data_IF_536825240311
#
_entry.id   IF_536825240311
#
_cell.length_a   1.000
_cell.length_b   1.000
_cell.length_c   1.000
_cell.angle_alpha   90.00
_cell.angle_beta   90.00
_cell.angle_gamma   90.00
#
_symmetry.space_group_name_H-M   'P 1'
#
loop_
_entity.id
_entity.type
_entity.pdbx_description
1 polymer ?
#
# COMPACT_ATOMS: atom_id res chain seq x y z
N UNK A 1 -18.68 17.42 -4.67
CA UNK A 1 -18.64 17.32 -2.63
C UNK A 1 -18.08 16.41 -2.13
N UNK A 2 -17.32 16.39 -1.12
CA UNK A 2 -17.06 15.15 -0.33
C UNK A 2 -18.06 15.27 0.73
N UNK A 3 -18.52 13.96 0.99
CA UNK A 3 -19.48 14.05 1.83
C UNK A 3 -18.53 13.78 3.13
N UNK A 4 -18.83 14.44 3.90
CA UNK A 4 -17.89 14.48 5.15
C UNK A 4 -18.65 13.52 6.16
N UNK A 5 -17.93 12.67 6.45
CA UNK A 5 -17.89 11.17 7.21
C UNK A 5 -17.76 12.04 8.89
N UNK A 6 -19.38 11.80 9.13
CA UNK A 6 -19.35 12.04 10.71
C UNK A 6 -19.32 11.18 11.48
N UNK A 7 -18.19 11.21 12.26
CA UNK A 7 -18.12 10.14 13.40
C UNK A 7 -18.15 10.48 14.88
N UNK A 8 -18.40 9.76 15.65
CA UNK A 8 -18.63 9.49 17.04
C UNK A 8 -18.57 8.71 17.99
N UNK A 9 -18.27 9.51 19.55
CA UNK A 9 -17.64 8.86 20.44
C UNK A 9 -18.75 8.71 21.12
N UNK A 10 -19.23 7.21 22.04
CA UNK A 10 -20.57 6.90 22.27
C UNK A 10 -20.32 6.74 24.22
N UNK A 11 -21.34 7.52 24.50
CA UNK A 11 -21.27 6.98 25.95
C UNK A 11 -22.80 6.04 26.26
N UNK A 12 -23.12 5.26 27.41
CA UNK A 12 -24.15 4.42 27.63
C UNK A 12 -24.13 4.59 29.23
N UNK A 13 -25.20 5.17 29.11
CA UNK A 13 -25.31 5.40 31.23
C UNK A 13 -26.71 4.85 31.60
N UNK A 14 -26.92 3.83 32.55
CA UNK A 14 -27.60 3.32 32.93
C UNK A 14 -29.23 4.22 33.48
N UNK A 15 -30.13 4.46 33.54
CA UNK A 15 -31.29 4.89 33.67
C UNK A 15 -31.78 4.13 35.30
N UNK A 16 -31.91 5.10 36.47
CA UNK A 16 -32.44 4.42 37.75
C UNK A 16 -32.58 5.53 38.22
N UNK A 17 -33.71 5.22 38.98
CA UNK A 17 -34.29 6.34 40.08
C UNK A 17 -33.29 6.46 41.54
N UNK A 18 -33.23 7.24 41.69
CA UNK A 18 -33.09 7.91 43.23
C UNK A 18 -31.83 7.14 44.19
N UNK A 19 -31.55 5.69 44.07
CA UNK A 19 -30.61 5.28 45.24
C UNK A 19 -29.31 4.44 44.73
N UNK A 20 -29.18 4.12 43.89
CA UNK A 20 -27.87 2.84 43.19
C UNK A 20 -26.99 4.22 42.59
N UNK A 21 -25.63 3.87 43.18
CA UNK A 21 -24.32 4.19 42.40
C UNK A 21 -24.30 4.10 40.96
N UNK A 22 -24.22 5.39 39.97
CA UNK A 22 -24.34 5.06 38.84
C UNK A 22 -23.60 4.62 38.19
N UNK A 23 -23.58 3.06 37.81
CA UNK A 23 -22.29 2.67 36.79
C UNK A 23 -23.17 2.86 35.42
N UNK A 24 -21.71 3.30 34.97
CA UNK A 24 -21.45 3.68 33.02
C UNK A 24 -21.06 2.66 32.63
N UNK A 25 -21.20 2.57 31.54
CA UNK A 25 -20.65 2.18 30.09
C UNK A 25 -19.93 3.13 29.07
N UNK A 26 -18.69 3.40 28.74
CA UNK A 26 -18.56 3.96 27.84
C UNK A 26 -17.91 3.31 26.57
N UNK A 27 -18.01 3.23 25.27
CA UNK A 27 -17.89 2.84 24.26
C UNK A 27 -17.24 3.89 23.13
N UNK A 28 -16.81 3.24 21.99
CA UNK A 28 -16.77 4.40 20.64
C UNK A 28 -17.31 3.43 19.84
N UNK A 29 -17.76 4.49 18.80
CA UNK A 29 -18.39 3.73 17.14
C UNK A 29 -18.57 4.92 16.04
N UNK A 30 -17.77 4.34 15.10
CA UNK A 30 -17.75 5.43 13.50
C UNK A 30 -19.67 4.92 12.97
N UNK A 31 -20.04 4.56 13.30
CA UNK A 31 -21.44 3.70 12.86
C UNK A 31 -22.57 4.91 13.90
N UNK A 32 -23.89 5.02 13.24
CA UNK A 32 -24.44 5.90 14.13
C UNK A 32 -25.24 4.73 15.56
N UNK A 33 -25.50 5.86 16.35
CA UNK A 33 -25.62 5.38 17.76
C UNK A 33 -26.64 4.18 17.90
N UNK A 34 -27.53 4.28 17.11
CA UNK A 34 -28.82 3.19 16.71
C UNK A 34 -28.12 2.10 16.65
N UNK A 35 -27.56 1.83 15.60
CA UNK A 35 -26.38 0.36 14.66
C UNK A 35 -25.80 0.11 16.10
N UNK A 36 -24.67 0.64 16.66
CA UNK A 36 -24.11 0.50 17.63
C UNK A 36 -24.63 -0.40 19.06
N UNK A 37 -25.98 0.25 19.32
CA UNK A 37 -27.01 -0.29 20.08
C UNK A 37 -27.29 -1.39 20.22
N UNK A 38 -27.79 -1.97 18.52
CA UNK A 38 -28.20 -3.19 18.23
C UNK A 38 -27.12 -4.24 17.89
N UNK A 39 -25.79 -4.00 17.71
CA UNK A 39 -24.86 -4.46 17.64
C UNK A 39 -24.37 -5.15 19.28
N UNK A 40 -24.41 -4.23 20.46
CA UNK A 40 -24.74 -4.61 21.61
C UNK A 40 -25.87 -5.85 22.22
N UNK A 41 -26.71 -5.34 21.57
CA UNK A 41 -28.18 -6.43 21.78
C UNK A 41 -27.79 -7.74 21.26
N UNK A 42 -27.24 -7.82 19.83
CA UNK A 42 -27.10 -9.16 19.36
C UNK A 42 -25.79 -9.75 19.98
N UNK A 43 -24.74 -8.97 20.50
CA UNK A 43 -23.47 -9.55 21.40
C UNK A 43 -24.05 -10.11 22.55
N UNK A 44 -24.89 -9.63 23.59
CA UNK A 44 -24.65 -9.90 24.69
C UNK A 44 -25.98 -10.71 24.58
N UNK A 45 -27.00 -10.97 23.96
CA UNK A 45 -28.57 -12.05 24.12
C UNK A 45 -27.91 -13.19 22.68
N UNK A 46 -27.58 -12.84 21.74
CA UNK A 46 -26.90 -14.37 20.97
C UNK A 46 -25.66 -14.54 20.95
N UNK A 47 -24.83 -14.38 20.92
CA UNK A 47 -23.16 -14.17 20.81
C UNK A 47 -22.91 -14.90 22.30
N UNK A 48 -23.93 -14.30 23.42
CA UNK A 48 -23.58 -14.18 24.86
C UNK A 48 -22.29 -13.92 25.27
N UNK A 49 -21.62 -13.16 24.88
CA UNK A 49 -20.58 -12.23 25.08
C UNK A 49 -20.65 -12.07 26.75
N UNK A 50 -19.56 -11.98 27.36
CA UNK A 50 -19.27 -12.05 28.93
C UNK A 50 -18.73 -11.14 29.39
N UNK A 51 -18.57 -9.87 28.44
CA UNK A 51 -18.32 -8.68 29.18
C UNK A 51 -18.66 -7.98 30.33
N UNK A 52 -18.75 -7.05 31.67
CA UNK A 52 -19.06 -6.79 32.40
C UNK A 52 -20.59 -5.92 31.87
N UNK A 53 -21.04 -5.05 30.84
CA UNK A 53 -21.74 -4.49 30.10
C UNK A 53 -22.56 -5.53 29.75
N UNK A 54 -22.23 -6.49 28.99
CA UNK A 54 -23.00 -7.38 28.16
C UNK A 54 -24.26 -7.94 29.17
N UNK A 55 -23.48 -8.48 30.75
CA UNK A 55 -23.57 -9.43 31.85
C UNK A 55 -25.35 -8.14 32.46
N UNK A 56 -24.81 -7.11 32.27
CA UNK A 56 -25.63 -6.14 32.58
C UNK A 56 -27.08 -5.96 31.89
N UNK A 57 -26.64 -5.74 30.58
CA UNK A 57 -27.40 -5.67 29.90
C UNK A 57 -28.22 -7.03 30.01
N UNK A 58 -28.29 -8.14 29.81
CA UNK A 58 -28.73 -9.57 30.20
C UNK A 58 -29.48 -9.16 31.23
N UNK A 59 -29.12 -8.81 32.73
CA UNK A 59 -29.61 -8.60 33.86
C UNK A 59 -30.92 -7.94 34.17
N UNK A 60 -30.45 -6.33 33.31
CA UNK A 60 -31.19 -5.29 33.72
C UNK A 60 -31.87 -4.66 32.98
N UNK A 61 -32.15 -5.37 31.01
CA UNK A 61 -32.81 -4.76 29.80
C UNK A 61 -31.91 -3.83 29.48
N UNK A 62 -32.19 -3.72 28.43
CA UNK A 62 -31.53 -2.91 27.60
C UNK A 62 -32.17 -1.20 27.39
N UNK A 63 -33.42 -1.24 28.13
CA UNK A 63 -34.52 0.04 27.99
C UNK A 63 -34.20 0.68 29.46
N UNK A 64 -33.52 0.07 30.54
CA UNK A 64 -33.00 0.45 31.42
C UNK A 64 -31.63 0.90 31.40
N UNK A 65 -31.21 1.27 30.19
CA UNK A 65 -29.95 2.05 30.09
C UNK A 65 -30.21 3.31 29.34
N UNK A 66 -29.74 4.33 29.29
CA UNK A 66 -29.83 5.52 28.94
C UNK A 66 -28.48 5.67 27.64
N UNK A 67 -29.12 6.01 26.43
CA UNK A 67 -27.99 5.84 25.43
C UNK A 67 -27.60 7.11 25.03
N UNK A 68 -26.53 7.91 24.90
CA UNK A 68 -25.89 8.95 24.54
C UNK A 68 -24.60 9.48 23.93
N UNK A 69 -24.60 10.48 23.22
CA UNK A 69 -23.46 10.69 22.51
C UNK A 69 -22.81 11.85 23.77
N UNK A 70 -21.84 11.30 24.41
CA UNK A 70 -20.76 12.39 25.07
C UNK A 70 -20.27 13.50 24.35
N UNK A 71 -19.37 12.86 22.68
CA UNK A 71 -18.33 13.92 22.48
C UNK A 71 -18.40 13.16 20.79
N UNK A 72 -18.43 14.36 20.34
CA UNK A 72 -17.59 13.89 18.50
C UNK A 72 -16.61 14.48 18.13
N UNK A 73 -15.74 13.60 17.63
CA UNK A 73 -14.50 13.60 17.21
C UNK A 73 -13.82 12.63 16.41
N UNK A 74 -12.84 13.21 15.62
CA UNK A 74 -12.06 12.69 14.06
C UNK A 74 -11.66 11.20 14.97
N UNK A 75 -11.52 10.18 13.67
CA UNK A 75 -11.47 8.75 14.42
C UNK A 75 -9.84 8.59 14.90
N UNK A 76 -9.35 9.40 14.73
CA UNK A 76 -8.01 9.47 14.83
C UNK A 76 -7.80 9.69 16.35
N UNK A 77 -8.74 9.88 17.13
CA UNK A 77 -8.87 10.72 18.51
C UNK A 77 -9.60 9.61 19.41
N UNK A 78 -10.76 8.91 18.68
CA UNK A 78 -11.80 8.12 19.62
C UNK A 78 -10.92 7.16 20.26
N UNK A 79 -10.06 6.91 20.65
CA UNK A 79 -9.23 5.90 21.47
C UNK A 79 -8.73 6.79 22.68
N UNK A 80 -8.74 7.61 22.19
CA UNK A 80 -7.71 8.56 23.46
C UNK A 80 -8.78 9.57 24.29
N UNK A 81 -10.26 9.56 23.33
CA UNK A 81 -11.39 10.06 24.60
C UNK A 81 -12.29 8.86 24.86
N UNK A 82 -11.66 7.72 24.67
CA UNK A 82 -12.47 6.40 24.91
C UNK A 82 -11.52 6.62 26.32
N UNK A 83 -10.22 6.26 26.65
CA UNK A 83 -9.36 6.25 27.47
C UNK A 83 -9.77 7.42 29.00
N UNK A 84 -9.68 8.64 27.97
CA UNK A 84 -9.94 9.45 29.12
C UNK A 84 -11.16 9.56 29.65
N UNK A 85 -12.40 9.40 29.07
CA UNK A 85 -13.90 9.15 29.33
C UNK A 85 -13.52 8.07 30.56
N UNK A 86 -13.37 6.96 30.06
CA UNK A 86 -12.98 5.66 31.29
C UNK A 86 -12.72 6.10 32.63
N UNK A 87 -11.43 7.35 32.48
CA UNK A 87 -11.14 7.53 33.48
C UNK A 87 -11.62 8.41 34.40
N UNK A 88 -12.35 9.33 33.38
CA UNK A 88 -12.95 10.31 34.57
C UNK A 88 -14.34 9.96 34.68
N UNK A 89 -15.02 9.05 34.13
CA UNK A 89 -15.89 8.25 34.88
C UNK A 89 -15.83 7.45 35.91
N UNK A 90 -14.28 6.67 35.82
CA UNK A 90 -14.22 5.30 36.37
C UNK A 90 -15.03 4.50 36.10
N UNK A 91 -15.21 3.98 34.76
CA UNK A 91 -16.28 3.38 34.51
C UNK A 91 -15.51 1.88 34.52
N UNK A 92 -14.17 1.70 34.48
CA UNK A 92 -13.62 0.30 35.23
C UNK A 92 -13.67 -0.38 36.11
N UNK A 93 -13.57 0.26 37.07
CA UNK A 93 -13.46 -0.02 38.73
C UNK A 93 -15.10 0.33 39.20
N UNK A 94 -15.96 1.32 38.93
CA UNK A 94 -17.03 1.42 39.10
C UNK A 94 -17.94 1.61 38.52
N UNK A 95 -17.57 0.84 37.26
CA UNK A 95 -18.66 0.98 35.86
C UNK A 95 -18.88 -0.44 35.85
N UNK A 96 -19.19 -0.15 33.74
CA UNK A 96 -19.66 -1.62 33.35
C UNK A 96 -18.36 -1.85 32.13
N UNK A 97 -16.81 -1.17 32.03
CA UNK A 97 -15.98 -0.98 31.41
C UNK A 97 -15.47 -2.52 31.98
N UNK A 98 -15.04 -3.49 30.97
CA UNK A 98 -13.82 -4.58 31.14
C UNK A 98 -12.74 -4.00 31.19
N UNK A 99 -11.98 -3.06 30.65
CA UNK A 99 -10.68 -2.54 30.81
C UNK A 99 -10.54 -1.03 30.75
N UNK A 100 -9.72 -0.73 31.16
CA UNK A 100 -9.46 0.94 31.25
C UNK A 100 -9.25 1.92 29.61
N UNK A 101 -9.78 1.16 28.55
CA UNK A 101 -9.99 1.15 27.50
C UNK A 101 -8.66 0.88 26.53
N UNK A 102 -8.76 1.56 24.75
CA UNK A 102 -7.39 1.36 23.98
C UNK A 102 -7.51 -0.16 23.55
N UNK A 103 -8.52 -1.16 23.75
CA UNK A 103 -8.22 -2.31 23.42
C UNK A 103 -8.38 -2.37 21.85
N UNK A 104 -8.43 -1.52 20.87
CA UNK A 104 -7.76 -1.40 19.49
C UNK A 104 -6.33 -1.72 19.79
N UNK A 105 -6.36 -2.85 19.42
CA UNK A 105 -4.45 -3.51 19.00
C UNK A 105 -3.08 -2.74 19.99
N UNK A 106 -2.75 -3.17 21.05
CA UNK A 106 -1.86 -2.75 21.70
C UNK A 106 -0.36 -2.24 20.79
N UNK A 107 -0.07 -2.62 19.46
CA UNK A 107 0.37 -2.21 18.80
C UNK A 107 0.08 -1.04 18.09
N UNK A 108 -1.06 -0.22 18.36
CA UNK A 108 -1.43 1.24 17.45
C UNK A 108 -0.08 2.35 18.46
N UNK A 109 -0.25 1.99 19.75
CA UNK A 109 0.24 2.68 20.68
C UNK A 109 2.26 2.99 20.41
N UNK A 110 2.12 3.89 19.65
CA UNK A 110 4.08 4.15 19.47
C UNK A 110 4.82 3.87 20.92
N UNK A 111 4.05 4.01 21.77
CA UNK A 111 4.91 3.95 22.95
C UNK A 111 5.03 2.45 23.78
N UNK A 112 3.95 1.90 23.39
CA UNK A 112 4.06 0.46 24.09
C UNK A 112 4.41 -0.71 22.77
N UNK A 113 4.15 -0.21 21.93
CA UNK A 113 5.02 -0.98 20.62
C UNK A 113 6.50 -0.31 20.66
N UNK A 114 6.93 0.63 20.91
CA UNK A 114 8.41 0.92 21.67
C UNK A 114 8.99 -0.23 22.54
N UNK A 115 8.35 -0.28 23.65
CA UNK A 115 8.37 -0.98 24.41
C UNK A 115 8.61 -2.18 24.39
N UNK A 116 7.70 -2.81 23.29
CA UNK A 116 7.93 -4.49 22.65
C UNK A 116 8.71 -4.25 21.55
N UNK A 117 9.52 -3.48 21.07
CA UNK A 117 10.08 -3.59 19.52
C UNK A 117 11.72 -3.13 20.05
N UNK A 118 12.71 -3.54 18.90
CA UNK A 118 13.92 -3.45 19.29
C UNK A 118 14.16 -3.83 20.35
N UNK A 119 14.98 -3.59 20.75
CA UNK A 119 16.14 -3.20 21.91
C UNK A 119 15.42 -3.54 23.13
N UNK A 120 14.20 -3.68 23.72
CA UNK A 120 13.33 -3.75 24.42
C UNK A 120 12.39 -5.25 24.39
N UNK A 121 12.17 -5.86 23.15
CA UNK A 121 11.80 -7.23 23.03
C UNK A 121 12.63 -8.09 23.34
N UNK A 122 11.88 -9.18 24.56
CA UNK A 122 12.11 -9.81 25.61
C UNK A 122 13.00 -10.99 24.78
N UNK A 123 13.10 -11.25 23.18
CA UNK A 123 13.82 -11.99 22.44
C UNK A 123 14.65 -11.31 21.55
N UNK A 124 14.96 -9.90 21.69
CA UNK A 124 16.17 -9.02 20.92
C UNK A 124 17.13 -9.59 21.16
N UNK A 125 18.14 -9.47 20.14
CA UNK A 125 19.13 -10.49 19.96
C UNK A 125 19.68 -11.96 20.04
N UNK A 126 18.48 -12.64 20.23
CA UNK A 126 18.28 -13.84 21.02
C UNK A 126 18.32 -14.53 19.69
N UNK A 127 18.99 -15.47 19.05
CA UNK A 127 18.78 -16.17 18.43
C UNK A 127 18.09 -17.68 18.70
N UNK A 128 17.57 -18.65 17.60
CA UNK A 128 17.59 -19.94 17.92
C UNK A 128 18.90 -20.57 17.37
N UNK A 129 19.24 -21.69 18.23
CA UNK A 129 20.38 -22.42 17.78
C UNK A 129 20.30 -22.67 16.47
N UNK A 130 22.03 -23.40 15.94
CA UNK A 130 21.50 -23.82 14.26
C UNK A 130 20.86 -25.37 14.50
N UNK A 131 21.15 -26.03 15.79
CA UNK A 131 20.25 -27.18 15.56
C UNK A 131 18.95 -26.83 16.02
N UNK A 132 18.50 -25.92 16.59
CA UNK A 132 16.84 -25.36 17.29
C UNK A 132 16.25 -24.97 15.67
N UNK A 133 17.27 -24.33 14.70
CA UNK A 133 16.61 -23.76 13.46
C UNK A 133 15.79 -25.54 12.60
N UNK A 134 17.19 -26.26 12.57
CA UNK A 134 17.18 -27.37 12.31
C UNK A 134 15.84 -28.08 12.29
N UNK A 135 15.56 -28.11 13.70
CA UNK A 135 14.63 -28.78 13.87
C UNK A 135 13.29 -28.81 13.81
N UNK A 136 13.25 -27.02 13.82
CA UNK A 136 11.85 -26.30 13.62
C UNK A 136 11.63 -26.63 11.93
N UNK A 137 12.86 -26.47 11.03
CA UNK A 137 12.50 -26.87 9.96
C UNK A 137 11.84 -27.90 9.24
N UNK A 138 12.93 -28.95 10.18
CA UNK A 138 12.40 -30.43 9.32
C UNK A 138 11.04 -30.58 10.53
N UNK A 139 10.50 -30.16 11.30
CA UNK A 139 9.00 -30.70 11.99
C UNK A 139 8.05 -29.71 10.87
N UNK A 140 8.50 -28.48 10.51
CA UNK A 140 7.66 -27.75 9.37
C UNK A 140 7.79 -28.48 7.88
N UNK A 141 8.48 -29.10 7.51
CA UNK A 141 8.54 -29.44 6.21
C UNK A 141 8.46 -30.64 5.73
N UNK A 142 8.22 -30.98 4.10
CA UNK A 142 7.50 -32.27 3.67
C UNK A 142 5.99 -32.87 4.33
N UNK A 143 6.29 -34.20 4.63
CA UNK A 143 5.52 -34.88 5.26
C UNK A 143 4.84 -34.12 6.26
N UNK A 144 5.87 -33.89 7.19
CA UNK A 144 5.28 -33.01 8.63
C UNK A 144 4.61 -31.88 8.47
N UNK A 145 4.43 -30.88 7.15
CA UNK A 145 3.51 -29.75 7.16
C UNK A 145 2.15 -30.26 7.57
N UNK A 146 1.14 -29.71 7.98
CA UNK A 146 -0.20 -29.99 7.68
C UNK A 146 -0.83 -29.73 6.95
N UNK A 147 -0.52 -29.41 5.36
CA UNK A 147 -0.57 -28.61 4.25
C UNK A 147 0.24 -29.65 3.07
N UNK A 148 1.05 -30.82 3.90
CA UNK A 148 1.85 -31.70 2.59
C UNK A 148 0.36 -32.42 1.67
N UNK A 149 0.79 -32.13 0.25
CA UNK A 149 0.03 -32.85 -1.14
C UNK A 149 -1.13 -32.23 -0.40
N UNK A 150 -2.13 -31.01 0.31
CA UNK A 150 -3.33 -30.58 -0.05
C UNK A 150 -2.82 -29.73 -0.39
N UNK A 151 -3.87 -29.38 -1.65
CA UNK A 151 -4.37 -28.07 -2.88
C UNK A 151 -5.35 -27.31 -1.88
N UNK A 152 -5.21 -26.08 -1.76
CA UNK A 152 -5.91 -24.96 -1.64
C UNK A 152 -7.36 -25.49 -2.82
N UNK A 153 -8.75 -25.32 -2.60
CA UNK A 153 -10.09 -25.70 -3.21
C UNK A 153 -9.67 -24.08 -4.89
N UNK A 154 -10.42 -24.30 -6.02
CA UNK A 154 -10.16 -23.15 -6.71
C UNK A 154 -10.80 -21.67 -5.96
N UNK A 155 -12.08 -21.71 -5.25
CA UNK A 155 -13.24 -20.95 -4.46
C UNK A 155 -12.24 -20.67 -3.42
N UNK A 156 -11.30 -20.96 -2.51
CA UNK A 156 -10.36 -20.86 -1.60
C UNK A 156 -8.89 -19.99 -2.38
N UNK A 157 -8.18 -20.23 -3.31
CA UNK A 157 -7.41 -19.29 -4.57
C UNK A 157 -8.30 -18.22 -4.79
N UNK A 158 -9.72 -17.81 -5.25
CA UNK A 158 -9.98 -17.06 -5.55
C UNK A 158 -10.39 -16.02 -4.51
N UNK A 159 -10.91 -16.15 -3.27
CA UNK A 159 -11.21 -15.60 -1.90
C UNK A 159 -9.61 -14.98 -1.85
N UNK A 160 -8.57 -15.52 -1.64
CA UNK A 160 -7.19 -15.13 -1.30
C UNK A 160 -7.05 -14.21 -2.17
N UNK A 161 -7.36 -14.44 -3.67
CA UNK A 161 -6.44 -13.46 -4.61
C UNK A 161 -7.75 -12.07 -4.30
N UNK A 162 -9.04 -12.41 -4.38
CA UNK A 162 -10.01 -11.20 -4.28
C UNK A 162 -9.69 -10.47 -3.10
N UNK A 163 -8.94 -10.65 -2.04
CA UNK A 163 -8.43 -10.45 -0.11
C UNK A 163 -7.28 -9.42 -0.48
N UNK A 164 -6.72 -10.13 -1.47
CA UNK A 164 -4.99 -9.36 -2.44
C UNK A 164 -5.21 -8.32 -3.23
N UNK A 165 -6.32 -8.52 -4.34
CA UNK A 165 -6.40 -7.57 -5.40
C UNK A 165 -6.63 -6.32 -4.86
N UNK A 166 -5.92 -5.35 -5.59
CA UNK A 166 -6.23 -3.91 -5.66
C UNK A 166 -5.32 -3.36 -4.02
N UNK A 167 -4.73 -4.08 -3.51
CA UNK A 167 -3.68 -3.45 -2.39
C UNK A 167 -2.34 -3.29 -3.00
N UNK A 168 -2.58 -2.04 -2.84
CA UNK A 168 -0.97 -0.83 -3.38
C UNK A 168 -0.37 -1.14 -2.45
N UNK A 169 0.87 -1.07 -2.41
CA UNK A 169 1.95 -0.87 -1.63
C UNK A 169 2.30 0.39 -1.24
N UNK A 170 2.25 1.26 -0.28
CA UNK A 170 3.31 2.21 -0.54
C UNK A 170 4.46 2.30 -0.83
N UNK A 171 4.98 3.66 -1.78
CA UNK A 171 6.11 3.74 -2.57
C UNK A 171 7.24 3.28 -1.60
N UNK A 172 7.33 3.93 -0.84
CA UNK A 172 8.45 3.48 0.74
C UNK A 172 8.63 2.10 0.76
N UNK A 173 7.67 1.10 0.73
CA UNK A 173 7.73 -0.35 0.75
C UNK A 173 8.07 -1.20 -0.75
N UNK A 174 7.21 -0.56 -1.48
CA UNK A 174 8.49 -0.95 -2.95
C UNK A 174 9.50 -0.88 -3.05
N UNK A 175 10.06 0.33 -2.82
CA UNK A 175 12.08 0.98 -2.68
C UNK A 175 12.26 -0.36 -2.02
N UNK A 176 12.02 -0.11 -0.20
CA UNK A 176 12.38 -1.17 0.73
C UNK A 176 12.66 -2.71 0.23
N UNK A 177 11.65 -2.97 -0.38
CA UNK A 177 11.52 -4.71 -1.08
C UNK A 177 12.18 -4.64 -2.23
N UNK A 178 12.48 -3.56 -3.30
CA UNK A 178 13.47 -3.21 -4.40
C UNK A 178 14.94 -3.52 -3.79
N UNK A 179 15.07 -2.76 -2.94
CA UNK A 179 16.35 -2.91 -2.34
C UNK A 179 16.99 -4.04 -1.43
N UNK A 180 15.99 -4.86 -0.50
CA UNK A 180 16.01 -5.72 -0.82
C UNK A 180 16.81 -6.88 -1.74
N UNK A 181 15.85 -7.17 -2.64
CA UNK A 181 16.16 -7.94 -3.64
C UNK A 181 17.20 -7.70 -4.32
N UNK A 182 17.56 -6.37 -4.39
CA UNK A 182 18.70 -5.67 -4.99
C UNK A 182 20.07 -6.81 -4.16
N UNK A 183 19.70 -7.08 -2.97
CA UNK A 183 21.13 -7.49 -1.61
C UNK A 183 21.09 -8.79 -1.56
N UNK A 184 19.85 -9.28 -1.99
CA UNK A 184 19.48 -10.86 -2.00
C UNK A 184 19.31 -11.63 -3.17
N UNK A 185 18.76 -10.90 -4.09
CA UNK A 185 18.66 -11.83 -5.39
C UNK A 185 20.17 -12.55 -5.95
N UNK A 186 19.77 -14.53 -5.76
CA UNK A 186 21.06 -15.12 -5.63
C UNK A 186 22.08 -15.51 -6.70
N UNK A 187 21.29 -14.35 -7.48
CA UNK A 187 21.96 -14.54 -9.56
C UNK A 187 21.70 -13.01 -9.82
N UNK A 188 22.31 -11.83 -9.05
CA UNK A 188 22.62 -10.97 -9.29
C UNK A 188 24.41 -10.90 -9.53
N UNK A 189 24.47 -10.79 -11.04
CA UNK A 189 26.10 -10.61 -11.46
C UNK A 189 26.60 -11.94 -11.96
N UNK A 190 25.37 -13.07 -11.69
CA UNK A 190 25.78 -14.44 -12.13
C UNK A 190 25.36 -14.45 -13.31
N UNK A 191 26.11 -15.22 -14.52
CA UNK A 191 25.42 -15.39 -16.15
C UNK A 191 25.49 -16.80 -16.09
N UNK A 192 24.50 -17.35 -16.45
CA UNK A 192 23.96 -18.88 -17.29
C UNK A 192 25.12 -18.88 -17.64
N UNK A 193 25.54 -20.71 -17.58
CA UNK A 193 26.58 -21.52 -18.05
C UNK A 193 26.32 -22.07 -19.14
N UNK A 194 27.49 -22.12 -20.23
CA UNK A 194 26.86 -21.76 -21.55
C UNK A 194 26.44 -23.79 -21.90
N UNK A 195 26.53 -24.53 -20.61
CA UNK A 195 25.38 -25.72 -20.61
C UNK A 195 24.54 -25.61 -20.24
N UNK A 196 23.78 -24.41 -19.02
CA UNK A 196 22.78 -24.39 -18.53
C UNK A 196 21.68 -23.57 -19.55
N UNK A 197 22.55 -22.74 -20.71
CA UNK A 197 21.98 -21.91 -22.01
C UNK A 197 21.72 -22.77 -22.94
N UNK A 198 22.59 -23.82 -22.82
CA UNK A 198 22.03 -25.00 -23.82
C UNK A 198 20.86 -25.82 -23.24
N UNK A 199 20.71 -26.51 -21.77
CA UNK A 199 19.81 -26.95 -21.33
C UNK A 199 18.43 -26.49 -21.78
N UNK A 200 18.46 -24.83 -21.13
CA UNK A 200 17.31 -24.15 -21.41
C UNK A 200 16.77 -24.41 -22.55
N UNK A 201 17.72 -23.78 -23.79
CA UNK A 201 17.68 -23.59 -25.03
C UNK A 201 17.26 -24.99 -25.52
N UNK A 202 17.33 -26.08 -25.51
CA UNK A 202 16.38 -27.37 -25.89
C UNK A 202 14.88 -27.27 -25.77
N UNK A 203 15.19 -27.26 -24.37
CA UNK A 203 13.81 -27.13 -23.77
C UNK A 203 12.70 -26.22 -23.95
N UNK A 204 13.17 -25.11 -24.83
CA UNK A 204 12.47 -24.02 -25.19
C UNK A 204 12.13 -24.16 -26.64
N UNK A 205 13.25 -24.79 -27.59
CA UNK A 205 13.01 -24.78 -28.97
C UNK A 205 11.49 -25.56 -29.06
N UNK A 206 10.92 -24.75 -29.75
CA UNK A 206 9.52 -25.70 -30.47
C UNK A 206 8.57 -25.27 -29.82
N UNK A 207 8.75 -24.73 -28.33
CA UNK A 207 7.69 -24.38 -27.85
C UNK A 207 6.64 -23.02 -28.09
N UNK A 208 5.38 -23.44 -28.86
CA UNK A 208 4.91 -22.89 -29.15
C UNK A 208 3.72 -22.37 -28.37
N UNK A 209 3.15 -21.00 -28.22
CA UNK A 209 2.66 -20.56 -27.32
C UNK A 209 0.86 -21.14 -27.67
N UNK A 210 0.25 -21.44 -26.53
CA UNK A 210 -1.22 -21.63 -26.60
C UNK A 210 -1.83 -20.88 -27.29
N UNK A 211 -2.84 -20.80 -28.13
CA UNK A 211 -3.61 -20.28 -29.54
C UNK A 211 -4.38 -19.05 -28.53
N UNK A 212 -4.90 -19.01 -27.24
CA UNK A 212 -5.60 -18.13 -26.37
C UNK A 212 -4.49 -17.29 -26.29
N UNK A 213 -2.97 -17.39 -25.53
CA UNK A 213 -2.22 -16.22 -25.55
C UNK A 213 -1.75 -15.94 -26.44
N UNK A 214 -1.54 -16.51 -27.92
CA UNK A 214 -1.22 -16.05 -29.23
C UNK A 214 -2.55 -14.78 -29.78
N UNK A 215 -3.49 -15.05 -29.42
CA UNK A 215 -5.03 -14.75 -29.75
C UNK A 215 -4.93 -13.23 -28.64
N UNK A 216 -4.59 -13.44 -27.25
CA UNK A 216 -4.42 -12.24 -26.70
C UNK A 216 -3.51 -11.29 -27.09
N UNK A 217 -2.00 -11.46 -27.41
CA UNK A 217 -1.12 -10.81 -27.78
C UNK A 217 -1.39 -10.48 -29.00
N UNK A 218 -1.86 -10.70 -29.70
CA UNK A 218 -2.15 -10.35 -31.39
C UNK A 218 -3.29 -9.19 -31.20
N UNK A 219 -4.50 -9.29 -30.19
CA UNK A 219 -5.22 -8.31 -30.21
C UNK A 219 -4.43 -7.18 -29.55
N UNK A 220 -3.70 -6.79 -28.16
CA UNK A 220 -2.88 -5.87 -27.42
C UNK A 220 -1.79 -5.30 -28.76
N UNK A 221 -1.35 -5.97 -30.03
CA UNK A 221 -0.58 -5.47 -30.84
C UNK A 221 -1.38 -4.44 -31.84
N UNK A 222 -2.22 -5.05 -31.87
CA UNK A 222 -3.19 -4.69 -33.41
C UNK A 222 -3.95 -2.82 -32.48
N UNK A 223 -4.04 -2.88 -31.03
CA UNK A 223 -4.63 -2.01 -30.17
C UNK A 223 -3.66 -1.31 -30.16
N UNK A 224 -2.31 -1.51 -30.23
CA UNK A 224 -1.30 0.11 -29.82
C UNK A 224 -0.52 -0.10 -31.31
N UNK A 225 -0.92 -0.38 -32.61
CA UNK A 225 -0.65 0.18 -34.13
C UNK A 225 -1.38 1.74 -33.97
N UNK A 226 0.28 2.35 -34.72
CA UNK A 226 -0.69 3.51 -34.98
C UNK A 226 -0.76 4.76 -33.55
N UNK A 227 -0.64 4.05 -32.79
CA UNK A 227 -0.84 5.14 -31.38
C UNK A 227 0.39 5.65 -31.22
N UNK A 228 0.28 7.22 -30.83
CA UNK A 228 1.53 8.10 -30.52
C UNK A 228 1.62 7.74 -29.10
N UNK A 229 2.90 7.82 -28.53
CA UNK A 229 3.48 7.98 -27.27
C UNK A 229 3.30 9.57 -26.78
N UNK A 230 2.62 9.80 -25.57
CA UNK A 230 2.73 11.31 -25.33
C UNK A 230 3.92 11.50 -25.39
N UNK A 231 4.07 12.97 -25.66
CA UNK A 231 5.22 13.70 -25.54
C UNK A 231 6.01 13.49 -24.29
N UNK A 232 5.26 13.50 -22.65
CA UNK A 232 6.38 13.51 -21.70
C UNK A 232 7.29 11.71 -21.54
N UNK A 233 6.30 10.50 -22.32
CA UNK A 233 6.86 9.52 -22.49
C UNK A 233 7.78 9.32 -23.63
N UNK A 234 7.64 10.25 -24.68
CA UNK A 234 8.85 10.25 -25.86
C UNK A 234 10.52 10.54 -25.44
N UNK A 235 9.93 12.00 -24.67
CA UNK A 235 11.20 12.50 -24.11
C UNK A 235 11.84 11.94 -23.17
N UNK A 236 11.17 11.28 -22.10
CA UNK A 236 11.97 10.43 -21.10
C UNK A 236 12.67 9.41 -22.15
N UNK A 237 12.46 8.52 -23.32
CA UNK A 237 13.29 7.46 -23.63
C UNK A 237 14.21 8.59 -24.47
N UNK A 238 14.25 9.55 -25.31
CA UNK A 238 15.25 10.53 -25.48
C UNK A 238 16.21 11.14 -24.09
N UNK A 239 15.80 11.30 -23.42
CA UNK A 239 16.85 11.58 -22.11
C UNK A 239 17.68 10.37 -21.87
N UNK A 240 16.48 9.09 -21.67
CA UNK A 240 17.54 7.58 -21.05
C UNK A 240 18.07 7.23 -21.98
N UNK A 241 18.63 7.59 -23.54
CA UNK A 241 19.65 7.50 -24.42
C UNK A 241 20.02 8.80 -24.47
N UNK A 242 20.56 10.04 -23.74
CA UNK A 242 21.47 10.88 -23.41
C UNK A 242 21.21 12.02 -24.10
N UNK A 243 20.07 12.19 -24.86
CA UNK A 243 19.16 13.30 -25.10
C UNK A 243 19.03 14.31 -24.49
N UNK A 244 19.78 15.86 -24.54
CA UNK A 244 19.97 16.66 -23.94
C UNK A 244 19.19 18.19 -24.65
N UNK A 245 18.57 18.73 -23.66
CA UNK A 245 17.62 20.19 -24.80
C UNK A 245 18.31 20.69 -25.18
N UNK A 246 17.83 21.35 -26.50
CA UNK A 246 18.49 22.17 -27.32
C UNK A 246 17.39 23.80 -27.35
N UNK A 247 18.19 24.60 -27.68
CA UNK A 247 17.43 26.12 -27.73
C UNK A 247 17.24 26.28 -28.96
N UNK A 248 16.10 26.42 -29.84
CA UNK A 248 16.09 27.29 -31.23
C UNK A 248 15.64 28.98 -31.15
N UNK A 249 16.38 29.03 -32.15
CA UNK A 249 16.17 30.58 -32.20
C UNK A 249 16.07 31.08 -34.32
N UNK A 250 15.15 32.15 -34.47
CA UNK A 250 14.29 32.51 -35.84
C UNK A 250 14.71 34.07 -35.29
N UNK A 251 15.80 34.96 -36.10
CA UNK A 251 15.78 36.43 -36.29
C UNK A 251 16.22 37.02 -34.84
N UNK A 252 17.24 36.04 -34.34
CA UNK A 252 17.80 36.22 -32.49
C UNK A 252 16.52 35.96 -31.65
N UNK A 253 15.21 35.76 -31.81
CA UNK A 253 14.01 35.84 -30.70
C UNK A 253 14.44 34.04 -30.51
N UNK A 254 13.94 33.63 -29.04
CA UNK A 254 13.96 32.27 -29.12
C UNK A 254 12.37 32.00 -29.14
N UNK A 255 12.74 31.06 -29.81
CA UNK A 255 11.26 29.96 -30.36
C UNK A 255 11.01 28.96 -29.30
N UNK A 256 11.79 28.11 -28.27
CA UNK A 256 11.45 27.18 -27.57
C UNK A 256 12.59 26.68 -27.41
N UNK A 257 12.51 25.50 -26.84
CA UNK A 257 13.25 24.29 -26.27
C UNK A 257 12.21 23.01 -26.19
N UNK A 258 13.83 21.99 -26.93
CA UNK A 258 12.76 20.42 -27.51
C UNK A 258 14.23 19.43 -26.63
N UNK A 259 13.56 18.75 -26.41
CA UNK A 259 14.72 17.35 -25.95
C UNK A 259 15.14 16.95 -27.42
N UNK A 260 13.70 16.41 -27.62
CA UNK A 260 14.01 15.50 -29.31
C UNK A 260 13.65 16.42 -30.93
N UNK A 261 14.58 15.76 -31.59
CA UNK A 261 15.17 16.69 -32.86
C UNK A 261 14.39 16.13 -33.62
N UNK A 262 13.30 15.39 -33.94
CA UNK A 262 12.65 14.59 -34.95
C UNK A 262 11.17 15.38 -34.78
N UNK A 263 10.79 15.78 -33.24
CA UNK A 263 9.56 16.59 -32.76
C UNK A 263 10.09 18.11 -33.10
N UNK A 264 10.84 18.51 -32.70
CA UNK A 264 11.38 19.72 -32.80
C UNK A 264 11.64 20.04 -34.99
N UNK A 265 12.06 18.97 -35.44
CA UNK A 265 11.84 19.19 -36.88
C UNK A 265 10.12 18.90 -37.57
N UNK A 266 9.39 18.11 -36.81
CA UNK A 266 8.13 18.08 -37.12
C UNK A 266 7.33 19.65 -36.68
N UNK A 267 7.29 19.75 -35.65
CA UNK A 267 6.75 20.83 -35.21
C UNK A 267 6.92 22.79 -36.23
N UNK A 268 8.44 22.37 -36.24
CA UNK A 268 8.84 23.74 -37.04
C UNK A 268 8.82 23.14 -38.28
N UNK A 269 8.12 22.07 -39.08
CA UNK A 269 8.29 21.42 -40.35
C UNK A 269 9.84 21.70 -40.94
N UNK A 270 10.74 21.32 -40.51
CA UNK A 270 12.42 20.97 -40.59
C UNK A 270 12.13 19.48 -41.39
N UNK A 271 13.64 19.75 -41.97
CA UNK A 271 14.26 18.31 -42.27
C UNK A 271 15.40 18.06 -41.22
N UNK A 272 14.93 16.78 -40.41
CA UNK A 272 15.51 16.29 -38.98
C UNK A 272 17.38 15.91 -39.45
N UNK A 273 17.29 16.08 -40.73
CA UNK A 273 18.98 15.89 -40.87
C UNK A 273 19.95 16.85 -40.93
N UNK A 274 19.01 17.82 -41.54
CA UNK A 274 19.44 19.74 -41.33
C UNK A 274 19.60 19.95 -40.33
N UNK A 275 18.87 19.91 -39.42
CA UNK A 275 18.64 20.24 -37.91
C UNK A 275 19.65 19.77 -37.23
N UNK A 276 19.49 18.53 -37.42
CA UNK A 276 21.33 17.28 -36.62
C UNK A 276 22.25 18.23 -37.19
N UNK A 277 22.77 18.59 -38.27
CA UNK A 277 24.10 19.12 -39.18
C UNK A 277 24.14 20.69 -38.04
N UNK A 278 23.18 21.19 -38.24
CA UNK A 278 22.78 22.89 -37.18
C UNK A 278 23.44 22.44 -35.53
N UNK A 279 23.24 21.29 -35.22
CA UNK A 279 23.07 21.09 -34.14
C UNK A 279 24.66 20.63 -33.69
N UNK A 280 25.78 20.29 -34.93
CA UNK A 280 26.57 19.69 -34.90
C UNK A 280 27.67 20.65 -35.12
N UNK A 281 26.91 21.86 -35.90
CA UNK A 281 27.85 23.47 -36.08
C UNK A 281 28.42 23.23 -37.43
N UNK A 282 28.23 22.00 -37.94
CA UNK A 282 27.94 21.17 -39.86
C UNK A 282 27.04 22.46 -40.69
N UNK A 283 26.40 23.36 -40.02
CA UNK A 283 25.86 23.99 -40.85
C UNK A 283 25.10 25.56 -40.03
N UNK A 284 24.99 26.23 -40.09
CA UNK A 284 24.92 27.75 -39.24
C UNK A 284 23.10 27.50 -39.23
N UNK A 285 22.57 27.73 -39.77
CA UNK A 285 21.15 27.58 -39.81
C UNK A 285 20.28 26.84 -40.91
N UNK A 286 19.12 26.24 -40.56
CA UNK A 286 18.04 25.88 -41.14
C UNK A 286 16.77 26.10 -41.37
N UNK A 287 16.24 26.66 -42.38
CA UNK A 287 15.24 27.60 -42.50
C UNK A 287 14.89 29.20 -41.93
N UNK A 288 15.88 29.50 -41.52
CA UNK A 288 16.59 30.60 -40.76
C UNK A 288 16.02 30.34 -39.23
N UNK A 289 16.34 28.81 -38.88
CA UNK A 289 16.46 28.74 -37.35
C UNK A 289 18.07 28.32 -37.30
N UNK A 290 18.39 28.80 -35.55
CA UNK A 290 19.81 28.30 -35.31
C UNK A 290 19.38 28.17 -34.21
N UNK A 291 20.39 26.54 -33.84
CA UNK A 291 20.35 25.41 -32.59
C UNK A 291 21.28 25.59 -31.93
N UNK A 292 20.84 25.81 -30.77
CA UNK A 292 22.31 25.71 -29.50
C UNK A 292 21.71 24.59 -28.76
N UNK A 293 22.66 23.97 -28.37
CA UNK A 293 22.79 22.94 -26.67
C UNK A 293 23.12 23.78 -25.55
N UNK A 294 22.87 23.22 -25.07
CA UNK A 294 23.20 23.55 -23.50
C UNK A 294 24.74 22.90 -23.58
N UNK A 295 25.87 23.98 -23.09
CA UNK A 295 27.11 23.35 -23.09
C UNK A 295 27.28 22.94 -21.62
N UNK A 296 27.08 21.44 -21.63
CA UNK A 296 27.89 21.21 -20.16
C UNK A 296 29.07 21.72 -20.20
N UNK A 297 29.52 22.82 -19.47
CA UNK A 297 30.89 22.68 -18.77
C UNK A 297 31.33 21.46 -18.08
N UNK A 298 32.09 20.36 -18.55
CA UNK A 298 32.83 19.49 -18.05
C UNK A 298 33.51 19.71 -16.67
N UNK A 299 33.04 20.22 -15.91
CA UNK A 299 33.92 20.24 -14.36
C UNK A 299 35.38 19.24 -14.59
N UNK A 300 36.03 20.49 -14.43
CA UNK A 300 37.56 20.04 -14.22
C UNK A 300 37.58 19.72 -13.05
#
# INVERSE_FOLDING_TARGET
MMQTTENISMCVRKKISRIMKKKIYIGQTIRKLSVRKRGHKWEAFVKKDDSKFHRALRKHGMDNFMWEIICETFETNLCLFEIWSIAKYNSYSCGYNSTEGGDNNPMKYKEISKKMSGKNHPMYGKTHSESAKKAMSVARSGKNNPMYNKKHTDATKAKISKANSGKIRSDSCKKLMSDIMKKVAPFRGRSHTEESKKKISKTKCGSKWSEETRKKYAKAIKAKKGKRLSDYHRNKISEGHGATIFYVFKDNKLIGTWINQTECARDLNLSTSLLNRCLKRKQKTHKGYTFVREIKRSGK
#
